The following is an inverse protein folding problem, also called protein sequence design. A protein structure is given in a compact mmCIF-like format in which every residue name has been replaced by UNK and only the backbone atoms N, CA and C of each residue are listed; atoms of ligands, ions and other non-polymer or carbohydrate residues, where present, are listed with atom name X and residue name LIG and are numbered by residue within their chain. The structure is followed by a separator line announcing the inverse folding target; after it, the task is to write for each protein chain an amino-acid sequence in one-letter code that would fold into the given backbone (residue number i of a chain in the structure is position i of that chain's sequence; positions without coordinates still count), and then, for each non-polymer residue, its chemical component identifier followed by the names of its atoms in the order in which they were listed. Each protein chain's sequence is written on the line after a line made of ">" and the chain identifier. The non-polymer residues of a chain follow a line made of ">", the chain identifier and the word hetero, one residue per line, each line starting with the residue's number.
data_IF_428094374033
#
_entry.id   IF_428094374033
#
_cell.length_a   1.000
_cell.length_b   1.000
_cell.length_c   1.000
_cell.angle_alpha   90.00
_cell.angle_beta   90.00
_cell.angle_gamma   90.00
#
_symmetry.space_group_name_H-M   'P 1'
#
loop_
_entity.id
_entity.type
_entity.pdbx_description
1 polymer ?
#
# COMPACT_ATOMS: atom_id res chain seq x y z
N UNK A 1 -15.59 18.79 10.78
CA UNK A 1 -14.26 19.04 11.85
C UNK A 1 -13.04 19.67 10.98
N UNK A 2 -12.22 20.31 11.73
CA UNK A 2 -10.88 20.55 11.37
C UNK A 2 -9.98 19.73 11.93
N UNK A 3 -8.92 18.74 11.39
CA UNK A 3 -7.87 18.09 11.23
C UNK A 3 -7.26 18.44 12.91
N UNK A 4 -6.79 17.78 13.61
CA UNK A 4 -6.11 18.32 14.86
C UNK A 4 -4.27 18.35 14.18
N UNK A 5 -4.02 19.50 14.90
CA UNK A 5 -2.30 19.79 14.71
C UNK A 5 -1.54 18.33 14.55
N UNK A 6 -2.22 17.57 15.59
CA UNK A 6 -1.21 16.30 15.43
C UNK A 6 -1.72 15.48 13.65
N UNK A 7 -2.83 15.41 13.24
CA UNK A 7 -3.19 14.26 12.00
C UNK A 7 -2.71 15.22 11.08
N UNK A 8 -2.26 16.65 11.02
CA UNK A 8 -2.06 17.89 9.86
C UNK A 8 -0.30 17.06 9.84
N UNK A 9 -0.10 17.14 11.33
CA UNK A 9 1.66 16.52 11.13
C UNK A 9 2.10 15.16 10.33
N UNK A 10 1.22 13.83 10.99
CA UNK A 10 0.93 12.60 10.56
C UNK A 10 0.89 12.96 9.00
N UNK A 11 0.01 13.68 8.55
CA UNK A 11 0.00 13.63 7.11
C UNK A 11 0.88 14.38 6.16
N UNK A 12 1.32 15.21 6.65
CA UNK A 12 3.09 16.07 5.73
C UNK A 12 3.89 15.25 6.45
N UNK A 13 4.15 14.73 7.05
CA UNK A 13 5.30 13.60 7.25
C UNK A 13 5.19 12.22 6.37
N UNK A 14 3.88 11.64 5.87
CA UNK A 14 3.60 10.79 5.30
C UNK A 14 3.91 11.39 3.84
N UNK A 15 4.10 12.70 3.25
CA UNK A 15 4.77 13.16 2.20
C UNK A 15 6.11 12.63 1.83
N UNK A 16 6.38 13.42 3.22
CA UNK A 16 7.80 13.53 3.48
C UNK A 16 8.67 12.16 3.22
N UNK A 17 8.15 11.26 4.06
CA UNK A 17 8.54 9.73 3.81
C UNK A 17 8.46 9.12 2.75
N UNK A 18 7.54 8.87 1.93
CA UNK A 18 7.11 8.51 0.79
C UNK A 18 8.12 9.09 -0.45
N UNK A 19 8.50 10.51 -0.16
CA UNK A 19 9.20 10.98 -0.83
C UNK A 19 10.79 10.22 -1.17
N UNK A 20 10.98 10.86 0.37
CA UNK A 20 12.51 10.44 0.91
C UNK A 20 12.87 9.76 1.53
N UNK A 21 12.06 8.37 2.04
CA UNK A 21 12.48 7.01 2.22
C UNK A 21 12.22 7.26 3.85
N UNK A 22 12.64 6.09 4.96
CA UNK A 22 12.44 6.75 6.42
C UNK A 22 13.67 6.93 7.40
N UNK A 23 14.93 6.51 6.67
CA UNK A 23 16.22 6.34 7.12
C UNK A 23 16.99 7.83 6.67
N UNK A 24 16.80 8.32 5.36
CA UNK A 24 17.00 9.44 4.94
C UNK A 24 16.76 10.74 5.35
N UNK A 25 15.40 11.03 5.94
CA UNK A 25 14.69 11.80 6.39
C UNK A 25 14.72 12.28 8.14
N UNK A 26 15.50 12.94 8.46
CA UNK A 26 16.00 13.48 9.43
C UNK A 26 14.96 14.40 10.15
N UNK A 27 15.25 14.48 11.29
CA UNK A 27 14.09 15.05 11.92
C UNK A 27 14.22 16.94 12.00
N UNK A 28 15.30 17.11 11.45
CA UNK A 28 15.39 18.70 11.00
C UNK A 28 14.96 18.81 9.66
N UNK A 29 15.25 17.94 8.88
CA UNK A 29 14.59 17.81 7.59
C UNK A 29 13.22 17.92 7.27
N UNK A 30 12.45 16.57 8.34
CA UNK A 30 10.99 16.97 8.76
C UNK A 30 11.00 17.73 9.36
N UNK A 31 10.84 18.86 10.35
CA UNK A 31 10.63 19.97 10.73
C UNK A 31 10.34 20.90 9.94
N UNK A 32 11.42 21.27 8.61
CA UNK A 32 11.00 21.73 8.21
C UNK A 32 9.89 21.18 6.78
N UNK A 33 9.81 20.07 6.04
CA UNK A 33 9.24 19.96 5.36
C UNK A 33 7.45 19.81 5.86
N UNK A 34 7.60 19.45 7.10
CA UNK A 34 6.15 18.99 7.94
C UNK A 34 5.32 20.71 7.99
N UNK A 35 6.46 21.86 8.18
CA UNK A 35 6.40 23.53 9.10
C UNK A 35 6.32 23.43 10.39
N UNK A 36 6.78 22.19 11.37
CA UNK A 36 6.42 22.14 12.38
C UNK A 36 7.78 21.86 12.92
N UNK A 37 8.26 22.53 14.11
CA UNK A 37 9.23 22.91 15.04
C UNK A 37 9.90 21.22 15.35
N UNK A 38 11.00 20.57 16.16
CA UNK A 38 11.15 19.41 16.26
C UNK A 38 10.36 19.29 17.97
N UNK A 39 10.74 20.26 18.68
CA UNK A 39 9.69 20.76 19.80
C UNK A 39 8.22 20.21 19.63
N UNK A 40 7.40 20.37 18.67
CA UNK A 40 6.22 20.24 18.65
C UNK A 40 6.34 19.43 17.78
N UNK A 41 6.95 18.96 17.18
CA UNK A 41 7.33 17.29 16.93
C UNK A 41 6.99 15.93 17.97
N UNK A 42 8.21 16.32 18.89
CA UNK A 42 8.47 15.57 20.03
C UNK A 42 7.47 15.81 21.27
N UNK A 43 6.51 16.84 21.11
CA UNK A 43 5.42 16.48 22.11
C UNK A 43 4.21 15.76 21.72
N UNK A 44 4.24 15.10 20.13
CA UNK A 44 3.12 14.43 19.88
C UNK A 44 3.40 12.97 19.48
N UNK A 45 4.94 13.03 19.67
CA UNK A 45 5.65 11.73 19.55
C UNK A 45 6.82 11.36 19.73
N UNK A 46 7.31 10.45 20.78
CA UNK A 46 8.29 10.37 21.29
C UNK A 46 9.54 9.65 20.96
N UNK A 47 9.57 9.86 19.98
CA UNK A 47 10.72 8.60 18.68
C UNK A 47 10.23 8.98 17.53
N UNK A 48 11.30 8.98 16.52
CA UNK A 48 10.77 9.19 14.94
C UNK A 48 10.21 7.84 14.37
N UNK A 49 10.37 6.73 15.22
CA UNK A 49 9.59 5.44 14.84
C UNK A 49 7.91 5.57 15.40
N UNK A 50 7.87 6.22 15.98
CA UNK A 50 6.34 6.30 16.80
C UNK A 50 5.71 7.38 15.70
N UNK A 51 6.35 8.19 14.99
CA UNK A 51 5.38 9.39 14.11
C UNK A 51 5.76 8.23 12.91
N UNK A 52 7.03 7.36 12.53
CA UNK A 52 6.61 6.32 10.95
C UNK A 52 5.21 5.65 11.23
N UNK A 53 5.19 4.92 12.49
CA UNK A 53 4.18 4.03 12.65
C UNK A 53 2.73 4.83 12.51
N UNK A 54 2.52 6.02 13.16
CA UNK A 54 1.44 7.00 12.81
C UNK A 54 1.47 7.01 10.79
N UNK A 55 2.53 7.60 10.37
CA UNK A 55 2.04 7.64 8.71
C UNK A 55 1.65 5.97 8.36
N UNK A 56 2.64 5.47 8.71
CA UNK A 56 2.14 4.04 8.01
C UNK A 56 0.45 3.31 8.07
N UNK A 57 0.11 3.85 10.11
CA UNK A 57 -1.44 3.38 9.88
C UNK A 57 -2.05 4.21 8.69
N UNK A 58 -2.35 5.44 8.64
CA UNK A 58 -3.04 6.30 8.02
C UNK A 58 -2.27 6.18 6.45
N UNK A 59 -1.35 5.83 6.07
CA UNK A 59 -1.16 5.05 4.27
C UNK A 59 -1.77 4.01 4.14
N UNK A 60 -1.68 2.61 5.45
CA UNK A 60 -2.36 1.37 5.06
C UNK A 60 -4.22 1.75 4.93
N UNK A 61 -4.76 2.72 6.14
CA UNK A 61 -5.74 2.93 5.80
C UNK A 61 -6.72 3.66 4.70
N UNK A 62 -5.63 4.37 3.84
CA UNK A 62 -6.03 5.48 2.90
C UNK A 62 -5.67 4.84 1.50
N UNK A 63 -5.02 3.70 1.46
CA UNK A 63 -4.61 2.65 0.67
C UNK A 63 -5.53 1.56 0.57
N UNK A 64 -6.02 1.44 0.93
CA UNK A 64 -6.60 0.00 1.26
C UNK A 64 -8.24 0.81 0.89
N UNK A 65 -8.84 1.76 1.85
CA UNK A 65 -9.94 2.86 1.68
C UNK A 65 -10.00 2.40 0.20
N UNK A 66 -9.32 3.05 -0.33
CA UNK A 66 -9.24 3.64 -1.99
C UNK A 66 -9.28 2.59 -2.96
N UNK A 67 -8.31 1.49 -2.79
CA UNK A 67 -8.23 0.28 -3.40
C UNK A 67 -9.72 -0.30 -3.69
N UNK A 68 -10.42 -0.71 -2.40
CA UNK A 68 -11.90 -0.77 -2.78
C UNK A 68 -12.80 -0.17 -3.18
N UNK A 69 -12.98 0.89 -2.46
CA UNK A 69 -13.51 1.61 -3.20
C UNK A 69 -14.09 1.76 -5.02
N UNK A 70 -11.92 2.17 -5.16
CA UNK A 70 -11.88 1.59 -7.04
C UNK A 70 -12.52 0.33 -7.35
N UNK A 71 -11.92 -0.93 -6.90
CA UNK A 71 -12.45 -1.93 -7.18
C UNK A 71 -13.92 -2.25 -7.64
N UNK A 72 -14.77 -2.00 -6.43
CA UNK A 72 -15.93 -1.65 -6.70
C UNK A 72 -17.17 -0.98 -7.73
N UNK A 73 -16.23 0.57 -7.78
CA UNK A 73 -16.47 1.11 -8.77
C UNK A 73 -16.28 0.47 -10.32
N UNK A 74 -15.11 0.02 -10.54
CA UNK A 74 -14.73 -1.06 -11.49
C UNK A 74 -15.86 -1.87 -12.19
N UNK A 75 -15.95 -2.79 -11.07
CA UNK A 75 -16.67 -4.21 -10.97
C UNK A 75 -17.38 -4.40 -10.09
N UNK A 76 -18.54 -5.00 -10.58
CA UNK A 76 -19.29 -5.58 -9.56
C UNK A 76 -19.74 -6.88 -9.03
N UNK A 77 -19.40 -7.38 -9.96
CA UNK A 77 -19.11 -9.20 -9.70
C UNK A 77 -17.68 -9.51 -9.10
N UNK A 78 -17.74 -10.08 -7.91
CA UNK A 78 -16.16 -10.25 -7.12
C UNK A 78 -15.45 -11.06 -8.34
N UNK A 79 -15.65 -11.87 -8.98
CA UNK A 79 -14.59 -12.36 -9.85
C UNK A 79 -14.02 -11.28 -10.97
N UNK A 80 -14.61 -10.64 -11.36
CA UNK A 80 -14.34 -9.54 -12.16
C UNK A 80 -13.70 -8.55 -10.76
N UNK A 81 -13.87 -8.50 -9.94
CA UNK A 81 -13.04 -7.46 -8.97
C UNK A 81 -11.90 -8.10 -8.39
N UNK A 82 -11.65 -9.16 -8.47
CA UNK A 82 -10.05 -9.47 -8.56
C UNK A 82 -9.14 -9.15 -9.66
N UNK A 83 -9.92 -9.04 -10.78
CA UNK A 83 -9.07 -8.75 -11.67
C UNK A 83 -8.69 -6.94 -11.56
N UNK A 84 -10.36 -6.19 -11.41
CA UNK A 84 -10.53 -4.90 -11.22
C UNK A 84 -9.28 -4.26 -10.64
N UNK A 85 -8.51 -5.27 -9.52
CA UNK A 85 -7.40 -4.38 -9.26
C UNK A 85 -5.97 -4.04 -9.62
N UNK A 86 -6.16 -4.26 -10.57
CA UNK A 86 -5.01 -4.44 -11.95
C UNK A 86 -5.55 -3.07 -12.47
N UNK A 87 -6.66 -2.98 -12.71
CA UNK A 87 -6.89 -1.35 -13.79
C UNK A 87 -6.82 -0.58 -12.81
N UNK A 88 -7.29 -0.83 -11.00
CA UNK A 88 -7.13 0.22 -10.22
C UNK A 88 -5.23 0.61 -9.65
N UNK A 89 -4.55 -0.24 -10.04
CA UNK A 89 -3.17 -0.43 -10.25
C UNK A 89 -2.87 0.35 -11.24
N UNK A 90 -3.24 0.27 -12.74
CA UNK A 90 -3.06 1.25 -13.68
C UNK A 90 -3.14 2.60 -13.51
N UNK A 91 -4.37 3.10 -13.22
CA UNK A 91 -4.33 4.53 -12.46
C UNK A 91 -3.47 4.86 -11.66
N UNK A 92 -3.29 4.14 -10.71
CA UNK A 92 -2.21 4.57 -9.05
C UNK A 92 -0.82 4.75 -10.45
N UNK A 93 -0.32 3.76 -11.11
CA UNK A 93 0.77 4.02 -11.55
C UNK A 93 1.17 5.37 -12.45
N UNK A 94 -0.03 5.54 -13.27
CA UNK A 94 -0.09 6.56 -13.98
C UNK A 94 -0.05 7.80 -13.46
N UNK A 95 -0.17 8.11 -11.59
CA UNK A 95 -0.17 9.69 -10.94
C UNK A 95 0.83 9.62 -10.83
N UNK A 96 1.55 11.32 -11.18
CA UNK A 96 2.59 11.83 -11.04
C UNK A 96 3.75 11.60 -10.16
N UNK A 97 2.89 11.35 -9.12
CA UNK A 97 3.63 10.93 -7.73
C UNK A 97 3.86 9.56 -6.97
N UNK A 98 3.63 8.87 -8.03
CA UNK A 98 3.67 7.41 -7.60
C UNK A 98 5.07 7.25 -7.20
N UNK A 99 5.39 6.78 -6.13
CA UNK A 99 6.64 6.03 -5.84
C UNK A 99 6.44 5.07 -4.80
N UNK A 100 5.74 3.92 -5.68
CA UNK A 100 6.10 2.73 -5.41
C UNK A 100 5.50 2.40 -4.18
N UNK A 101 5.34 1.02 -2.96
CA UNK A 101 4.72 0.63 -2.28
C UNK A 101 5.26 1.26 -0.93
N UNK A 102 4.87 2.41 -0.10
CA UNK A 102 5.58 2.89 1.05
C UNK A 102 5.99 1.60 2.13
N UNK A 103 5.01 0.29 2.36
CA UNK A 103 5.48 -0.53 2.96
C UNK A 103 6.81 -1.62 2.70
N UNK A 104 7.21 -1.82 1.34
CA UNK A 104 8.12 -2.07 0.91
C UNK A 104 9.32 -1.45 1.15
N UNK A 105 9.43 -0.68 0.87
CA UNK A 105 10.26 0.65 1.19
C UNK A 105 10.51 0.46 2.97
N UNK A 106 9.71 0.60 3.92
CA UNK A 106 9.53 0.50 5.43
C UNK A 106 10.20 -1.27 5.79
N UNK A 107 9.55 -1.64 5.07
CA UNK A 107 10.29 -3.85 5.34
C UNK A 107 11.81 -3.13 5.12
N UNK A 108 12.25 -2.91 3.92
CA UNK A 108 13.62 -3.10 3.63
C UNK A 108 14.38 -2.38 4.08
N UNK A 109 14.07 -0.92 4.96
CA UNK A 109 15.01 -0.40 5.66
C UNK A 109 14.73 -0.42 7.42
N UNK A 110 14.09 -1.26 7.69
CA UNK A 110 13.52 -2.08 8.81
C UNK A 110 13.91 -3.59 9.08
N UNK A 111 15.09 -3.93 7.97
CA UNK A 111 15.13 -4.93 8.27
C UNK A 111 14.60 -6.51 9.47
N UNK A 112 14.66 -6.06 10.52
CA UNK A 112 14.57 -6.78 11.71
C UNK A 112 12.76 -7.39 11.88
N UNK A 113 12.62 -8.34 11.38
CA UNK A 113 10.86 -8.56 11.77
C UNK A 113 10.53 -8.48 13.01
N UNK A 114 11.15 -8.56 13.94
CA UNK A 114 10.43 -7.59 15.35
C UNK A 114 10.02 -6.23 15.52
N UNK A 115 10.66 -5.94 14.79
CA UNK A 115 10.51 -4.15 14.56
C UNK A 115 9.13 -3.73 14.01
N UNK A 116 8.71 -3.14 15.46
CA UNK A 116 7.02 -2.41 14.47
C UNK A 116 6.86 -2.18 13.39
N UNK A 117 7.56 -1.44 12.71
CA UNK A 117 7.46 -1.24 11.60
C UNK A 117 7.68 -1.95 10.35
N UNK A 118 8.68 -2.73 10.83
CA UNK A 118 8.42 -3.85 9.72
C UNK A 118 7.28 -4.97 10.00
N UNK A 119 6.67 -5.15 11.17
CA UNK A 119 5.46 -5.67 11.87
C UNK A 119 3.87 -4.96 10.82
N UNK A 120 4.19 -3.95 11.21
CA UNK A 120 3.20 -3.30 10.26
C UNK A 120 3.39 -2.90 8.63
N UNK A 121 4.15 -3.36 8.50
CA UNK A 121 4.26 -3.98 6.96
C UNK A 121 3.77 -4.93 6.31
N UNK A 122 4.26 -6.11 7.34
CA UNK A 122 3.91 -7.45 6.89
C UNK A 122 2.20 -7.07 7.30
N UNK A 123 1.34 -6.75 8.02
CA UNK A 123 0.14 -7.07 8.58
C UNK A 123 -0.53 -6.21 7.34
N UNK A 124 -0.15 -5.11 6.51
CA UNK A 124 -0.33 -4.74 5.47
C UNK A 124 -0.46 -5.41 4.11
N UNK A 125 0.19 -5.99 4.22
CA UNK A 125 0.58 -7.20 2.78
C UNK A 125 -0.85 -8.58 3.37
N UNK A 126 -0.92 -9.07 4.63
CA UNK A 126 -2.06 -9.65 5.16
C UNK A 126 -3.25 -9.23 4.72
N UNK A 127 -3.61 -7.94 5.56
CA UNK A 127 -5.26 -7.52 5.31
C UNK A 127 -5.25 -7.35 3.71
N UNK A 128 -4.19 -7.18 2.53
CA UNK A 128 -4.75 -7.24 1.21
C UNK A 128 -4.89 -8.80 0.83
N UNK A 129 -4.33 -9.30 1.59
CA UNK A 129 -4.80 -10.88 1.02
C UNK A 129 -5.93 -11.33 1.62
N UNK A 130 -5.90 -11.13 2.72
CA UNK A 130 -7.13 -11.52 3.27
C UNK A 130 -8.70 -10.78 2.87
N UNK A 131 -8.40 -9.57 1.84
CA UNK A 131 -9.49 -9.12 1.02
C UNK A 131 -9.76 -9.70 -0.14
N UNK A 132 -8.41 -10.22 -1.25
CA UNK A 132 -8.52 -11.02 -2.38
C UNK A 132 -9.25 -12.55 -1.64
N UNK A 133 -9.07 -13.00 -0.36
CA UNK A 133 -9.34 -14.41 0.11
C UNK A 133 -10.89 -13.84 -0.21
N UNK A 134 -11.63 -13.34 0.44
CA UNK A 134 -12.86 -12.91 0.57
C UNK A 134 -13.42 -12.60 -0.95
N UNK A 135 -12.90 -12.02 -1.74
CA UNK A 135 -13.62 -11.75 -3.25
C UNK A 135 -13.47 -13.13 -3.55
N UNK A 136 -12.53 -13.95 -3.83
CA UNK A 136 -12.21 -15.13 -4.21
C UNK A 136 -13.16 -16.39 -3.46
N UNK A 137 -13.82 -16.23 -2.33
CA UNK A 137 -14.57 -17.18 -2.12
C UNK A 137 -16.18 -16.09 -2.10
N UNK A 138 -16.24 -15.21 -2.49
CA UNK A 138 -17.84 -14.99 -2.77
C UNK A 138 -17.97 -15.22 -4.42
N UNK A 139 -16.92 -14.78 -5.09
CA UNK A 139 -16.18 -15.65 -6.53
C UNK A 139 -16.64 -17.23 -6.74
N UNK A 140 -16.85 -18.04 -5.21
CA UNK A 140 -16.65 -19.25 -5.66
C UNK A 140 -15.48 -20.15 -6.16
N UNK A 141 -14.67 -19.36 -5.91
CA UNK A 141 -13.52 -19.89 -6.75
C UNK A 141 -12.40 -20.86 -6.15
N UNK A 142 -11.80 -21.97 -6.41
CA UNK A 142 -11.88 -22.87 -5.73
C UNK A 142 -9.92 -22.64 -5.04
N UNK A 143 -9.89 -22.89 -4.25
CA UNK A 143 -8.54 -22.80 -3.30
C UNK A 143 -8.26 -21.25 -2.73
N UNK A 144 -9.46 -20.87 -2.64
CA UNK A 144 -8.96 -19.47 -2.63
C UNK A 144 -8.81 -18.52 -1.75
N UNK A 145 -7.55 -19.17 -0.50
CA UNK A 145 -6.39 -18.49 0.42
C UNK A 145 -5.32 -18.89 -0.91
N UNK A 146 -4.91 -19.75 -1.40
CA UNK A 146 -3.75 -20.30 -2.47
C UNK A 146 -3.84 -18.67 -3.78
N UNK A 147 -5.49 -18.51 -4.62
CA UNK A 147 -5.48 -17.79 -5.36
C UNK A 147 -4.75 -16.57 -4.78
N UNK A 148 -5.40 -16.14 -3.63
CA UNK A 148 -5.37 -14.81 -2.98
C UNK A 148 -3.63 -14.29 -2.81
N UNK A 149 -2.69 -15.75 -2.51
CA UNK A 149 -1.53 -15.23 -2.11
C UNK A 149 -0.86 -15.00 -3.43
N UNK A 150 -0.92 -15.97 -4.71
CA UNK A 150 -0.92 -15.50 -6.17
C UNK A 150 -1.16 -14.12 -6.93
N UNK A 151 -2.61 -13.65 -6.58
CA UNK A 151 -2.97 -12.33 -6.83
C UNK A 151 -1.70 -11.42 -6.30
N UNK A 152 -1.62 -11.59 -4.79
CA UNK A 152 -0.94 -10.48 -4.12
C UNK A 152 0.60 -10.90 -4.72
N UNK A 153 1.23 -11.56 -5.31
CA UNK A 153 2.68 -11.76 -5.17
C UNK A 153 2.22 -11.54 -7.14
N UNK A 154 1.86 -11.43 -8.30
CA UNK A 154 1.67 -10.33 -9.50
C UNK A 154 0.81 -8.84 -8.97
N UNK A 155 0.56 -8.48 -7.98
CA UNK A 155 0.24 -7.43 -7.51
C UNK A 155 1.65 -6.61 -7.08
N UNK A 156 1.96 -7.26 -6.73
CA UNK A 156 3.11 -6.47 -5.27
C UNK A 156 4.34 -6.44 -7.12
N UNK A 157 4.51 -7.49 -7.55
CA UNK A 157 5.57 -7.73 -8.83
C UNK A 157 5.50 -6.28 -9.60
N UNK A 158 3.98 -6.12 -9.96
CA UNK A 158 3.88 -4.95 -10.55
C UNK A 158 3.58 -3.60 -10.13
N UNK A 159 3.77 -3.56 -8.72
CA UNK A 159 4.18 -2.03 -7.97
C UNK A 159 5.71 -2.07 -8.04
N UNK A 160 6.81 -2.81 -7.92
CA UNK A 160 7.72 -2.81 -8.28
C UNK A 160 8.32 -2.26 -9.42
N UNK A 161 7.82 -3.34 -10.55
CA UNK A 161 8.21 -3.03 -11.99
C UNK A 161 7.72 -1.64 -12.48
N UNK A 162 6.67 -1.38 -12.44
CA UNK A 162 5.98 0.10 -12.37
C UNK A 162 7.06 1.10 -11.82
N UNK A 163 7.64 1.09 -10.41
CA UNK A 163 8.61 1.87 -10.20
C UNK A 163 9.66 1.89 -10.56
N UNK A 164 10.25 0.83 -11.57
CA UNK A 164 11.57 0.79 -11.97
C UNK A 164 11.61 1.30 -13.21
N UNK A 165 10.80 0.89 -14.26
CA UNK A 165 10.74 1.34 -15.56
C UNK A 165 9.30 1.30 -16.38
N UNK A 166 8.48 0.44 -16.02
CA UNK A 166 7.49 -0.38 -16.85
C UNK A 166 5.61 0.14 -16.39
N UNK A 167 5.72 1.62 -16.68
CA UNK A 167 4.12 2.04 -15.87
C UNK A 167 3.58 1.44 -16.66
N UNK A 168 3.21 1.54 -17.95
CA UNK A 168 2.57 1.32 -18.71
C UNK A 168 1.80 0.05 -19.18
N UNK A 169 2.34 -0.78 -18.90
CA UNK A 169 2.54 -2.47 -19.27
C UNK A 169 2.36 -3.63 -18.69
N UNK A 170 2.94 -3.06 -17.44
CA UNK A 170 2.98 -4.30 -16.14
C UNK A 170 1.89 -4.29 -15.55
N UNK A 171 0.86 -3.30 -15.12
CA UNK A 171 -0.77 -3.79 -14.62
C UNK A 171 -1.31 -4.56 -15.70
N UNK A 172 -1.26 -4.55 -16.69
CA UNK A 172 -2.04 -5.33 -18.02
C UNK A 172 -1.30 -6.32 -18.05
N UNK A 173 -0.12 -6.88 -17.70
CA UNK A 173 0.34 -8.16 -17.64
C UNK A 173 0.59 -8.63 -16.72
N UNK A 174 0.20 -8.25 -15.77
CA UNK A 174 -0.44 -8.92 -14.21
C UNK A 174 -1.95 -9.02 -14.45
N UNK A 175 -2.65 -8.77 -14.65
CA UNK A 175 -4.11 -8.75 -15.13
C UNK A 175 -3.95 -9.80 -16.17
N UNK A 176 -3.23 -10.15 -17.24
CA UNK A 176 -3.71 -11.05 -17.98
C UNK A 176 -2.87 -13.00 -17.28
N UNK A 177 -1.74 -12.31 -16.51
CA UNK A 177 -1.34 -13.91 -15.73
C UNK A 177 -2.83 -14.25 -14.74
N UNK A 178 -3.29 -13.27 -14.41
CA UNK A 178 -4.33 -13.36 -13.15
C UNK A 178 -5.53 -13.86 -13.68
N UNK A 179 -6.06 -13.69 -14.96
CA UNK A 179 -7.03 -14.02 -15.56
C UNK A 179 -6.84 -15.40 -15.47
N UNK A 180 -5.33 -16.04 -16.19
CA UNK A 180 -4.96 -17.70 -16.40
C UNK A 180 -5.56 -18.50 -15.08
N UNK A 181 -5.03 -17.59 -14.01
CA UNK A 181 -4.90 -18.27 -12.38
C UNK A 181 -6.88 -18.45 -11.91
N UNK A 182 -7.39 -17.37 -12.28
CA UNK A 182 -8.42 -17.43 -12.11
C UNK A 182 -9.13 -18.62 -12.61
N UNK A 183 -8.55 -18.60 -14.16
CA UNK A 183 -9.63 -19.54 -14.98
C UNK A 183 -9.44 -20.56 -15.13
N UNK A 184 -8.33 -21.01 -14.45
CA UNK A 184 -7.88 -22.43 -13.34
C UNK A 184 -8.26 -22.30 -12.28
N UNK A 185 -8.78 -21.86 -11.04
CA UNK A 185 -9.70 -22.12 -9.98
C UNK A 185 -10.94 -21.87 -10.57
N UNK A 186 -11.78 -21.62 -11.50
CA UNK A 186 -13.36 -21.32 -11.96
C UNK A 186 -13.45 -23.22 -12.13
N UNK A 187 -12.64 -24.12 -13.07
CA UNK A 187 -12.19 -25.23 -13.42
C UNK A 187 -12.37 -26.29 -12.27
#
# INVERSE_FOLDING_TARGET
>A
MSASKRDELVQNALKAFYTGGFHAIGMDRLAKETGVSKTAIYSHFRTKDDLILATLRLRDEQFRNWLVRRVEALAKDPKDQLLAVFDALAEWFAEPNFKSCMFIKASSEYQDRSHPVHAISAEHKKLLRDYFTDLAKKAKLKKPEDLARQILILKEGAIVLAHLHDRETVASDAKQAAQILIKTATE
#
